data_IF_006736154401
#
_entry.id   IF_006736154401
#
_cell.length_a   1.000
_cell.length_b   1.000
_cell.length_c   1.000
_cell.angle_alpha   90.00
_cell.angle_beta   90.00
_cell.angle_gamma   90.00
#
_symmetry.space_group_name_H-M   'P 1'
#
loop_
_entity.id
_entity.type
_entity.pdbx_description
1 polymer ?
#
# COMPACT_ATOMS: atom_id res chain seq x y z
N UNK A 1 20.78 -3.18 -6.63
CA UNK A 1 20.38 -4.34 -5.94
C UNK A 1 20.14 -5.75 -6.49
N UNK A 2 20.51 -6.82 -6.39
CA UNK A 2 20.05 -8.25 -6.83
C UNK A 2 18.60 -8.49 -6.62
N UNK A 3 18.04 -9.49 -7.45
CA UNK A 3 16.57 -9.36 -7.34
C UNK A 3 16.52 -10.63 -6.30
N UNK A 4 17.39 -11.12 -5.89
CA UNK A 4 17.32 -11.63 -4.38
C UNK A 4 17.17 -10.65 -3.48
N UNK A 5 18.14 -9.80 -2.89
CA UNK A 5 17.89 -8.68 -1.98
C UNK A 5 16.50 -8.39 -1.98
N UNK A 6 16.03 -7.84 -3.41
CA UNK A 6 14.29 -7.05 -4.02
C UNK A 6 13.73 -7.78 -3.23
N UNK A 7 13.45 -9.45 -3.68
CA UNK A 7 12.91 -10.37 -2.97
C UNK A 7 12.22 -10.35 -1.81
N UNK A 8 13.42 -10.87 -0.47
CA UNK A 8 13.87 -11.08 0.55
C UNK A 8 13.16 -9.21 0.95
N UNK A 9 13.75 -8.02 0.70
CA UNK A 9 13.83 -6.39 1.36
C UNK A 9 12.03 -6.35 0.78
N UNK A 10 11.48 -6.94 -0.04
CA UNK A 10 10.06 -6.84 -0.44
C UNK A 10 8.88 -7.67 0.47
N UNK A 11 9.61 -8.81 1.02
CA UNK A 11 8.73 -9.93 2.06
C UNK A 11 9.07 -8.93 3.36
N UNK A 12 9.93 -8.93 3.74
CA UNK A 12 10.38 -8.75 4.91
C UNK A 12 9.69 -7.00 5.67
N UNK A 13 9.39 -5.96 4.19
CA UNK A 13 9.09 -4.73 4.52
C UNK A 13 7.29 -5.00 3.78
N UNK A 14 6.87 -5.79 3.50
CA UNK A 14 5.53 -6.02 3.51
C UNK A 14 5.01 -6.74 4.57
N UNK A 15 5.48 -7.76 5.70
CA UNK A 15 4.56 -7.69 6.95
C UNK A 15 4.94 -6.71 7.66
N UNK A 16 6.32 -6.09 7.88
CA UNK A 16 6.64 -4.69 8.37
C UNK A 16 5.29 -3.94 8.21
N UNK A 17 4.94 -3.59 6.71
CA UNK A 17 4.12 -2.30 6.76
C UNK A 17 2.92 -3.25 7.03
N UNK A 18 2.31 -4.11 6.86
CA UNK A 18 1.16 -4.86 7.14
C UNK A 18 0.63 -4.91 8.79
N UNK A 19 2.09 -5.17 9.69
CA UNK A 19 1.45 -5.11 11.60
C UNK A 19 1.66 -3.51 11.13
N UNK A 20 2.02 -2.50 10.76
CA UNK A 20 2.04 -1.27 11.17
C UNK A 20 1.47 -0.40 10.84
N UNK A 21 0.83 -1.00 9.35
CA UNK A 21 -0.66 -0.41 9.49
C UNK A 21 -1.33 -0.50 9.87
N UNK A 22 -1.85 -2.10 10.67
CA UNK A 22 -2.60 -2.69 12.05
C UNK A 22 -2.23 -1.77 13.02
N UNK A 23 -1.11 -1.67 13.52
CA UNK A 23 -0.66 -1.04 14.60
C UNK A 23 -1.12 0.23 14.53
N UNK A 24 -1.02 1.14 13.64
CA UNK A 24 -1.39 2.68 13.69
C UNK A 24 -2.86 2.66 13.09
N UNK A 25 -3.74 1.95 12.54
CA UNK A 25 -5.28 2.39 11.90
C UNK A 25 -5.52 1.62 12.76
N UNK A 26 -5.57 0.57 13.71
CA UNK A 26 -6.39 -0.59 14.16
C UNK A 26 -6.30 -0.29 15.85
N UNK A 27 -5.03 0.15 16.33
CA UNK A 27 -4.63 -0.17 17.73
C UNK A 27 -4.24 1.67 18.15
N UNK A 28 -3.62 2.16 17.89
CA UNK A 28 -3.08 3.59 17.77
C UNK A 28 -3.85 4.35 17.72
N UNK A 29 -4.25 4.33 16.58
CA UNK A 29 -5.14 5.37 16.06
C UNK A 29 -6.96 5.32 15.99
N UNK A 30 -7.27 4.04 16.22
CA UNK A 30 -8.46 3.69 15.93
C UNK A 30 -9.84 4.62 16.32
N UNK A 31 -9.70 5.40 17.47
CA UNK A 31 -10.33 5.82 17.99
C UNK A 31 -10.09 7.64 17.39
N UNK A 32 -9.18 8.28 17.02
CA UNK A 32 -9.03 9.15 16.33
C UNK A 32 -9.86 8.89 14.96
N UNK A 33 -9.46 8.01 14.41
CA UNK A 33 -9.75 8.39 13.57
C UNK A 33 -11.46 8.06 13.06
N UNK A 34 -12.24 6.74 13.94
CA UNK A 34 -13.50 6.82 14.48
C UNK A 34 -13.98 8.44 14.74
N UNK A 35 -13.00 8.97 15.73
CA UNK A 35 -14.19 10.56 16.08
C UNK A 35 -13.54 11.58 15.24
N UNK A 36 -13.58 11.45 13.56
CA UNK A 36 -12.39 12.14 12.90
C UNK A 36 -13.33 11.52 11.32
N UNK A 37 -14.14 10.99 11.18
CA UNK A 37 -15.08 10.60 9.86
C UNK A 37 -15.81 11.52 9.26
N UNK A 38 -16.38 12.41 9.40
CA UNK A 38 -16.77 13.82 9.46
C UNK A 38 -18.05 12.81 9.04
N UNK A 39 -18.56 13.32 7.48
CA UNK A 39 -20.22 13.01 6.79
C UNK A 39 -19.70 11.17 6.02
N UNK A 40 -18.86 10.98 6.70
CA UNK A 40 -18.14 9.31 6.02
C UNK A 40 -18.69 8.19 6.97
N UNK A 41 -19.87 8.37 7.28
CA UNK A 41 -20.90 7.39 7.83
C UNK A 41 -20.97 6.02 7.15
N UNK A 42 -20.44 4.79 7.23
CA UNK A 42 -20.82 3.60 7.15
C UNK A 42 -19.91 3.09 5.63
N UNK A 43 -19.28 3.89 5.82
CA UNK A 43 -17.39 3.69 4.80
C UNK A 43 -17.15 2.20 5.29
N UNK A 44 -16.50 2.59 6.50
CA UNK A 44 -15.96 1.25 7.20
C UNK A 44 -16.41 -0.24 6.82
N UNK A 45 -15.77 -1.29 6.86
CA UNK A 45 -16.29 -2.77 6.71
C UNK A 45 -16.16 -3.28 8.27
N UNK A 46 -17.17 -3.60 8.64
CA UNK A 46 -17.27 -4.22 10.37
C UNK A 46 -16.29 -5.56 10.34
N UNK A 47 -15.82 -6.44 9.37
CA UNK A 47 -14.83 -6.90 8.97
C UNK A 47 -14.17 -6.34 7.93
N UNK A 48 -12.68 -6.15 7.70
CA UNK A 48 -11.65 -5.79 7.40
C UNK A 48 -11.38 -7.09 6.60
N UNK A 49 -11.11 -7.17 5.00
CA UNK A 49 -10.85 -8.24 4.36
C UNK A 49 -9.15 -8.43 3.89
N UNK A 50 -8.86 -8.58 5.17
CA UNK A 50 -7.26 -8.66 5.66
C UNK A 50 -6.20 -9.39 4.35
N UNK A 51 -6.83 -10.24 3.88
CA UNK A 51 -6.18 -10.87 2.64
C UNK A 51 -5.92 -9.76 1.34
N UNK A 52 -6.91 -8.62 1.15
CA UNK A 52 -6.68 -8.21 0.12
C UNK A 52 -5.43 -6.25 0.54
N UNK A 53 -5.82 -6.60 1.92
CA UNK A 53 -5.18 -5.36 3.04
C UNK A 53 -3.58 -5.90 2.85
N UNK A 54 -3.63 -7.17 3.17
CA UNK A 54 -1.96 -7.57 3.12
C UNK A 54 -1.17 -7.61 1.78
N UNK A 55 -2.54 -7.72 0.43
CA UNK A 55 -1.75 -8.00 -0.60
C UNK A 55 -1.51 -6.42 -0.85
N UNK A 56 -2.36 -5.73 -0.84
CA UNK A 56 -2.05 -3.90 -1.20
C UNK A 56 -1.01 -3.48 -0.16
N UNK A 57 -0.79 -4.02 1.16
CA UNK A 57 0.83 -3.97 1.74
C UNK A 57 2.16 -4.16 1.24
N UNK A 58 1.95 -5.74 0.68
CA UNK A 58 3.24 -6.13 -0.03
C UNK A 58 3.55 -5.39 -1.31
N UNK A 59 2.68 -4.81 -2.23
CA UNK A 59 2.44 -4.37 -3.29
C UNK A 59 3.13 -2.72 -2.94
N UNK A 60 2.52 -1.85 -2.29
CA UNK A 60 3.29 -0.90 -0.83
C UNK A 60 5.00 -1.13 -0.92
N UNK A 61 5.46 -1.84 -0.43
CA UNK A 61 6.28 -2.65 0.11
C UNK A 61 7.08 -2.79 -0.94
N UNK A 62 6.89 -3.52 -2.50
CA UNK A 62 7.32 -3.75 -3.48
C UNK A 62 7.83 -2.18 -4.54
N UNK A 63 6.66 -1.59 -4.01
CA UNK A 63 7.19 -0.04 -4.48
C UNK A 63 8.04 0.48 -3.72
N UNK A 64 8.02 0.47 -2.42
CA UNK A 64 9.15 1.34 -1.49
C UNK A 64 10.45 0.79 -1.99
N UNK A 65 10.59 -0.78 -2.17
CA UNK A 65 11.90 -1.92 -2.31
C UNK A 65 12.60 -0.74 -3.98
N UNK A 66 11.46 -0.97 -4.49
CA UNK A 66 11.86 0.04 -5.88
C UNK A 66 12.71 1.32 -5.91
N UNK A 67 11.96 2.08 -5.30
CA UNK A 67 12.43 3.67 -4.85
C UNK A 67 13.24 3.79 -4.62
N UNK A 68 13.52 3.13 -3.37
CA UNK A 68 15.14 2.89 -2.39
C UNK A 68 15.99 2.30 -3.38
N UNK A 69 15.69 1.27 -4.04
CA UNK A 69 16.97 0.89 -5.54
C UNK A 69 17.15 1.58 -6.79
N UNK A 70 16.47 2.92 -6.26
CA UNK A 70 16.11 3.66 -8.27
C UNK A 70 17.31 4.32 -8.23
N UNK A 71 17.88 4.27 -9.42
CA UNK A 71 19.23 5.49 -9.79
C UNK A 71 19.14 6.43 -10.43
N UNK A 72 17.89 6.26 -10.88
CA UNK A 72 17.13 7.67 -12.14
C UNK A 72 17.24 7.01 -13.33
N UNK A 73 16.49 7.96 -14.07
CA UNK A 73 16.38 7.50 -15.53
C UNK A 73 16.96 8.69 -16.28
N UNK A 74 18.02 8.62 -17.42
CA UNK A 74 18.33 9.28 -18.52
C UNK A 74 17.85 9.72 -20.25
N UNK A 75 16.34 9.30 -19.97
CA UNK A 75 15.97 9.60 -21.39
C UNK A 75 14.12 9.63 -20.96
N UNK A 76 13.42 10.37 -22.09
CA UNK A 76 12.13 10.79 -21.48
C UNK A 76 11.39 9.32 -21.21
N UNK A 77 11.71 8.35 -22.19
CA UNK A 77 10.96 6.73 -22.80
C UNK A 77 11.42 6.12 -21.51
N UNK A 78 12.80 5.78 -20.89
CA UNK A 78 12.99 5.54 -19.72
C UNK A 78 11.68 6.30 -18.23
N UNK A 79 11.99 7.64 -18.47
CA UNK A 79 11.00 8.09 -17.28
C UNK A 79 9.40 7.92 -17.54
N UNK A 80 8.73 7.78 -19.29
CA UNK A 80 7.37 6.84 -19.15
C UNK A 80 7.23 5.87 -18.80
N UNK A 81 8.18 5.15 -18.87
CA UNK A 81 8.41 3.47 -18.24
C UNK A 81 8.07 3.53 -16.76
N UNK A 82 9.01 4.24 -15.80
CA UNK A 82 9.31 4.41 -14.53
C UNK A 82 7.99 5.00 -14.23
N UNK A 83 6.86 6.32 -15.08
CA UNK A 83 5.88 6.75 -14.68
C UNK A 83 5.19 6.08 -14.59
N UNK A 84 4.98 5.13 -15.37
CA UNK A 84 3.88 3.95 -15.58
C UNK A 84 4.06 3.16 -14.52
N UNK A 85 4.89 2.80 -13.94
CA UNK A 85 4.84 1.56 -13.16
C UNK A 85 4.81 2.51 -11.89
N UNK A 86 5.49 3.59 -11.48
CA UNK A 86 4.90 4.24 -9.97
C UNK A 86 3.64 4.47 -10.33
N UNK A 87 3.34 5.06 -11.09
CA UNK A 87 1.51 5.45 -11.15
C UNK A 87 0.45 3.74 -11.08
N UNK A 88 1.36 2.56 -11.55
CA UNK A 88 0.29 1.73 -11.39
C UNK A 88 0.47 0.99 -10.18
N UNK A 89 1.63 0.89 -9.54
CA UNK A 89 1.87 0.23 -7.99
C UNK A 89 0.98 1.21 -6.81
N UNK A 90 1.25 2.57 -6.96
CA UNK A 90 0.62 3.14 -6.25
C UNK A 90 -0.76 2.93 -6.26
N UNK A 91 -1.18 3.03 -7.25
CA UNK A 91 -2.70 3.10 -7.39
C UNK A 91 -3.31 1.41 -7.14
N UNK A 92 -2.55 0.29 -7.84
CA UNK A 92 -2.48 -1.06 -7.23
C UNK A 92 -2.84 -1.38 -5.62
N UNK A 93 -1.91 -0.53 -4.98
CA UNK A 93 -1.99 -1.11 -3.84
C UNK A 93 -2.87 -0.72 -2.57
N UNK A 94 -3.00 1.11 -3.15
CA UNK A 94 -4.11 1.63 -2.32
C UNK A 94 -5.38 0.98 -2.36
N UNK A 95 -5.89 0.81 -3.93
CA UNK A 95 -7.13 -0.03 -4.23
C UNK A 95 -7.08 -1.19 -3.27
N UNK A 96 -6.46 -1.82 -3.39
CA UNK A 96 -6.40 -3.28 -2.79
C UNK A 96 -6.64 -3.27 -1.40
N UNK A 97 -6.12 -2.10 -0.82
CA UNK A 97 -6.12 -1.69 1.26
C UNK A 97 -7.87 -1.13 0.74
N UNK A 98 -8.11 -0.26 0.18
CA UNK A 98 -9.18 0.48 0.36
C UNK A 98 -10.90 -0.21 0.10
N UNK A 99 -10.27 -1.44 -1.18
CA UNK A 99 -11.05 -2.83 -1.49
C UNK A 99 -11.23 -3.29 -0.03
N UNK A 100 -10.31 -3.60 0.76
CA UNK A 100 -10.35 -4.54 1.86
C UNK A 100 -10.85 -3.83 2.81
N UNK A 101 -11.08 -2.72 3.05
CA UNK A 101 -11.32 -1.48 4.24
C UNK A 101 -13.05 -1.13 4.24
N UNK A 102 -12.71 -0.91 3.28
CA UNK A 102 -14.23 -0.07 2.67
C UNK A 102 -14.82 -0.49 2.06
N UNK A 103 -16.20 -0.31 2.64
CA UNK A 103 -17.55 -0.24 1.65
C UNK A 103 -17.90 0.49 0.20
N UNK A 104 -16.78 -0.12 -0.80
CA UNK A 104 -16.74 0.50 -2.02
C UNK A 104 -17.64 -0.20 -2.91
N UNK A 105 -19.07 1.00 -3.35
CA UNK A 105 -19.80 0.24 -4.30
C UNK A 105 -19.35 0.17 -5.29
N UNK A 106 -19.72 -1.29 -6.31
CA UNK A 106 -20.05 -1.51 -7.71
C UNK A 106 -20.75 -0.89 -8.67
#
# INVERSE_FOLDING_TARGET
>A
MSNKQCTTATLAGGIAMFATGYLLYELAFADFFASNTGTATGVMKETPLYWSIIIGSFIAAAFLVMVIGWRGDSSAGAGLKTGALVGLMTSLGSNFVMYGAYNIAN
#
